data_IF_437653546316
#
_entry.id   IF_437653546316
#
_cell.length_a   1.000
_cell.length_b   1.000
_cell.length_c   1.000
_cell.angle_alpha   90.00
_cell.angle_beta   90.00
_cell.angle_gamma   90.00
#
_symmetry.space_group_name_H-M   'P 1'
#
loop_
_entity.id
_entity.type
_entity.pdbx_description
1 polymer ?
#
# COMPACT_ATOMS: atom_id res chain seq x y z
N UNK A 1 27.66 -3.14 17.02
CA UNK A 1 25.88 -2.95 16.58
C UNK A 1 26.15 -2.25 14.82
N UNK A 2 25.45 -3.42 13.86
CA UNK A 2 25.02 -2.46 12.69
C UNK A 2 23.82 -1.82 12.95
N UNK A 3 24.37 -0.29 12.47
CA UNK A 3 23.32 0.68 12.93
C UNK A 3 22.41 0.55 11.70
N UNK A 4 21.38 1.43 12.08
CA UNK A 4 19.99 1.75 11.27
C UNK A 4 20.60 2.25 10.00
N UNK A 5 20.38 1.72 8.90
CA UNK A 5 20.92 2.30 7.61
C UNK A 5 19.47 3.43 7.02
N UNK A 6 19.50 4.31 8.11
CA UNK A 6 18.21 5.72 7.99
C UNK A 6 18.27 6.14 6.44
N UNK A 7 19.77 6.70 5.62
CA UNK A 7 19.60 7.54 4.90
C UNK A 7 18.71 6.47 3.38
N UNK A 8 19.39 5.63 2.83
CA UNK A 8 17.99 3.94 1.73
C UNK A 8 16.98 4.31 2.54
N UNK A 9 16.87 4.28 4.14
CA UNK A 9 15.38 4.02 4.35
C UNK A 9 14.61 5.13 4.32
N UNK A 10 15.03 6.20 4.59
CA UNK A 10 14.40 7.62 4.41
C UNK A 10 14.22 7.76 2.74
N UNK A 11 15.24 7.82 2.13
CA UNK A 11 14.82 8.19 0.68
C UNK A 11 13.89 6.70 -0.11
N UNK A 12 13.84 5.36 0.59
CA UNK A 12 12.81 4.76 -0.17
C UNK A 12 11.53 4.59 0.38
N UNK A 13 11.04 5.20 1.61
CA UNK A 13 10.17 5.59 2.29
C UNK A 13 9.79 6.62 1.96
N UNK A 14 9.91 7.57 1.34
CA UNK A 14 10.10 9.13 1.18
C UNK A 14 9.51 8.81 -0.94
N UNK A 15 9.99 8.20 -1.66
CA UNK A 15 10.07 7.62 -2.96
C UNK A 15 8.63 7.21 -2.82
N UNK A 16 8.47 6.00 -2.00
CA UNK A 16 6.54 5.48 -2.16
C UNK A 16 6.19 6.21 -1.52
N UNK A 17 6.28 7.73 -0.78
CA UNK A 17 5.19 8.59 0.02
C UNK A 17 5.15 9.58 -1.12
N UNK A 18 5.70 10.15 -2.07
CA UNK A 18 5.72 10.35 -3.31
C UNK A 18 4.77 9.85 -4.51
N UNK A 19 4.76 8.54 -4.58
CA UNK A 19 4.09 7.87 -5.53
C UNK A 19 2.78 7.35 -4.63
N UNK A 20 2.65 7.47 -3.88
CA UNK A 20 1.09 7.21 -3.30
C UNK A 20 0.56 8.66 -2.95
N UNK A 21 1.32 9.89 -2.65
CA UNK A 21 0.48 11.40 -2.79
C UNK A 21 0.04 11.23 -4.35
N UNK A 22 0.82 11.09 -5.24
CA UNK A 22 0.43 11.01 -6.92
C UNK A 22 -0.46 10.44 -6.84
N UNK A 23 -0.57 8.96 -6.82
CA UNK A 23 -1.75 8.28 -6.93
C UNK A 23 -3.19 8.58 -6.45
N UNK A 24 -3.29 8.94 -5.05
CA UNK A 24 -4.21 9.15 -4.25
C UNK A 24 -4.65 10.38 -4.72
N UNK A 25 -3.71 11.64 -5.01
CA UNK A 25 -4.13 13.00 -5.78
C UNK A 25 -5.52 12.73 -7.31
N UNK A 26 -5.45 11.66 -7.68
CA UNK A 26 -6.72 11.52 -8.46
C UNK A 26 -7.73 11.32 -8.26
N UNK A 27 -7.79 10.59 -6.78
CA UNK A 27 -9.12 10.68 -5.94
C UNK A 27 -9.83 12.08 -5.29
N UNK A 28 -8.89 12.15 -4.83
CA UNK A 28 -9.03 13.59 -4.03
C UNK A 28 -9.08 14.64 -4.94
N UNK A 29 -8.81 14.60 -5.67
CA UNK A 29 -9.06 16.14 -6.86
C UNK A 29 -10.16 15.82 -7.71
N UNK A 30 -10.94 14.37 -8.01
CA UNK A 30 -12.05 14.19 -9.04
C UNK A 30 -13.11 15.32 -8.51
N UNK A 31 -13.26 15.47 -7.99
CA UNK A 31 -14.69 16.23 -7.92
C UNK A 31 -14.13 17.85 -8.41
N UNK A 32 -13.37 17.92 -9.01
CA UNK A 32 -12.73 19.08 -9.26
C UNK A 32 -12.16 18.77 -10.87
N UNK A 33 -11.79 17.53 -11.11
CA UNK A 33 -11.37 17.29 -12.15
C UNK A 33 -12.63 16.68 -13.19
N UNK A 34 -13.42 16.05 -12.62
CA UNK A 34 -14.60 15.29 -13.34
C UNK A 34 -15.27 16.83 -14.00
N UNK A 35 -15.94 17.61 -13.60
CA UNK A 35 -16.66 19.11 -14.00
C UNK A 35 -15.39 20.04 -15.48
N UNK A 36 -14.30 19.85 -15.49
CA UNK A 36 -13.14 19.88 -16.26
C UNK A 36 -13.38 19.51 -16.90
N UNK A 37 -13.72 18.18 -16.97
CA UNK A 37 -13.22 17.62 -17.96
C UNK A 37 -14.41 16.91 -18.63
N UNK A 38 -15.95 17.24 -18.24
CA UNK A 38 -17.12 16.51 -18.90
C UNK A 38 -16.97 15.21 -18.26
N UNK A 39 -17.15 14.58 -17.46
CA UNK A 39 -17.03 13.26 -16.94
C UNK A 39 -17.01 13.22 -15.29
N UNK A 40 -17.60 12.12 -14.89
CA UNK A 40 -17.77 11.47 -14.09
C UNK A 40 -16.55 11.46 -12.79
N UNK A 41 -17.37 11.70 -11.71
CA UNK A 41 -16.34 11.30 -10.46
C UNK A 41 -15.84 10.65 -10.23
N UNK A 42 -16.33 9.37 -11.30
CA UNK A 42 -16.16 7.38 -10.34
C UNK A 42 -14.88 7.49 -11.91
N UNK A 43 -15.29 8.26 -12.71
CA UNK A 43 -14.54 8.04 -13.90
C UNK A 43 -12.74 8.01 -13.58
N UNK A 44 -12.55 9.60 -13.09
CA UNK A 44 -11.29 9.87 -12.61
C UNK A 44 -11.21 9.30 -11.13
N UNK A 45 -11.59 8.71 -10.40
CA UNK A 45 -11.44 8.15 -8.85
C UNK A 45 -11.36 6.63 -9.50
N UNK A 46 -11.37 6.01 -10.36
CA UNK A 46 -11.38 4.77 -10.97
C UNK A 46 -9.88 4.72 -11.91
N UNK A 47 -9.09 5.69 -11.66
CA UNK A 47 -7.85 5.43 -12.51
C UNK A 47 -6.37 4.62 -11.18
N UNK A 48 -7.44 5.22 -10.26
CA UNK A 48 -6.70 4.78 -9.32
C UNK A 48 -6.21 3.19 -9.03
N UNK A 49 -7.46 2.69 -9.33
CA UNK A 49 -7.56 1.52 -9.74
C UNK A 49 -6.55 0.86 -10.64
N UNK A 50 -6.63 1.45 -11.83
CA UNK A 50 -5.45 0.99 -13.08
C UNK A 50 -4.32 1.24 -12.41
N UNK A 51 -3.80 2.06 -11.34
CA UNK A 51 -2.20 2.42 -10.90
C UNK A 51 -2.57 1.15 -10.24
N UNK A 52 -3.02 0.91 -9.53
CA UNK A 52 -2.84 -0.50 -8.42
C UNK A 52 -2.80 -1.67 -9.53
N UNK A 53 -3.52 -2.02 -10.36
CA UNK A 53 -3.50 -3.29 -11.15
C UNK A 53 -2.01 -3.30 -12.22
N UNK A 54 -1.66 -2.11 -12.73
CA UNK A 54 -0.43 -2.50 -13.27
C UNK A 54 0.44 -2.65 -12.61
N UNK A 55 0.77 -2.01 -11.31
CA UNK A 55 1.38 -1.78 -9.71
C UNK A 55 1.80 -3.34 -9.47
N UNK A 56 0.49 -4.19 -9.70
CA UNK A 56 1.04 -5.55 -9.66
C UNK A 56 0.95 -6.30 -10.63
N UNK A 57 1.14 -5.92 -11.95
CA UNK A 57 1.71 -6.30 -12.36
C UNK A 57 3.45 -5.74 -12.91
N UNK A 58 3.77 -4.55 -12.60
CA UNK A 58 5.49 -4.29 -12.26
C UNK A 58 6.00 -5.10 -11.08
N UNK A 59 4.98 -5.14 -9.97
CA UNK A 59 5.94 -5.94 -9.17
C UNK A 59 6.45 -7.31 -9.72
N UNK A 60 5.43 -8.06 -10.32
CA UNK A 60 6.22 -9.16 -11.23
C UNK A 60 6.90 -9.63 -12.20
N UNK A 61 7.37 -7.98 -12.47
CA UNK A 61 7.88 -7.92 -14.17
C UNK A 61 9.35 -7.58 -13.40
N UNK A 62 9.51 -6.50 -12.38
CA UNK A 62 10.56 -5.46 -11.98
C UNK A 62 11.74 -6.70 -11.26
N UNK A 63 11.93 -7.56 -10.51
CA UNK A 63 13.30 -8.29 -10.10
C UNK A 63 14.08 -8.43 -10.76
N UNK A 64 14.32 -8.66 -11.73
CA UNK A 64 15.61 -8.55 -13.43
C UNK A 64 15.88 -7.07 -12.99
N UNK A 65 15.19 -6.42 -13.57
CA UNK A 65 15.81 -4.70 -13.48
C UNK A 65 16.21 -4.34 -12.43
N UNK A 66 15.83 -5.06 -11.62
CA UNK A 66 16.52 -4.50 -9.79
C UNK A 66 18.03 -5.18 -10.19
N UNK A 67 18.02 -6.66 -9.99
CA UNK A 67 19.36 -7.42 -10.10
C UNK A 67 20.19 -6.60 -11.01
N UNK A 68 19.76 -6.42 -12.46
CA UNK A 68 20.85 -5.60 -13.28
C UNK A 68 21.30 -4.07 -12.59
N UNK A 69 20.25 -3.11 -12.63
CA UNK A 69 20.27 -1.77 -12.65
C UNK A 69 20.61 -1.00 -11.22
N UNK A 70 20.05 -2.26 -10.09
CA UNK A 70 20.09 -1.83 -8.66
C UNK A 70 18.62 -1.16 -8.03
N UNK A 71 18.58 -1.21 -7.09
CA UNK A 71 17.25 -1.29 -6.89
C UNK A 71 17.22 0.87 -6.27
N UNK A 72 18.43 1.34 -6.37
CA UNK A 72 18.19 2.68 -5.99
C UNK A 72 17.68 3.16 -7.03
N UNK A 73 18.71 2.59 -8.10
CA UNK A 73 18.30 3.19 -9.80
C UNK A 73 17.06 2.96 -10.16
N UNK A 74 16.71 2.22 -9.64
CA UNK A 74 14.96 1.99 -9.83
C UNK A 74 14.03 2.37 -9.27
N UNK A 75 14.47 2.87 -7.67
CA UNK A 75 13.81 4.27 -6.96
C UNK A 75 13.54 5.51 -7.77
N UNK A 76 15.06 5.66 -8.83
CA UNK A 76 14.69 6.81 -9.49
C UNK A 76 14.00 6.62 -10.93
N UNK A 77 13.53 5.64 -10.98
CA UNK A 77 12.86 5.63 -12.51
C UNK A 77 11.37 5.60 -11.86
N UNK A 78 11.02 5.24 -10.30
CA UNK A 78 9.59 4.97 -9.54
C UNK A 78 9.41 6.98 -9.72
N UNK A 79 10.68 7.55 -9.37
CA UNK A 79 10.24 8.84 -9.11
C UNK A 79 10.14 9.55 -10.35
N UNK A 80 10.69 9.23 -11.79
CA UNK A 80 10.51 9.76 -13.04
C UNK A 80 9.01 9.03 -13.55
N UNK A 81 8.26 8.02 -13.24
CA UNK A 81 7.15 7.62 -13.41
C UNK A 81 6.43 8.47 -13.01
N UNK A 82 6.39 8.69 -11.71
CA UNK A 82 5.29 9.97 -10.78
C UNK A 82 5.57 11.54 -11.12
N UNK A 83 6.84 12.04 -11.16
CA UNK A 83 7.21 12.83 -12.28
C UNK A 83 6.17 12.89 -13.76
N UNK A 84 6.57 11.99 -14.27
CA UNK A 84 5.81 11.84 -15.89
C UNK A 84 4.13 11.92 -15.46
N UNK A 85 3.73 11.30 -14.50
CA UNK A 85 2.20 11.14 -14.46
C UNK A 85 1.59 12.06 -14.24
N UNK A 86 2.37 12.84 -12.96
CA UNK A 86 2.24 14.56 -11.94
C UNK A 86 2.18 15.33 -13.13
N UNK A 87 3.58 15.25 -14.19
CA UNK A 87 3.27 16.47 -15.52
C UNK A 87 2.28 16.28 -16.55
N UNK A 88 1.95 14.61 -16.79
CA UNK A 88 1.09 14.56 -18.33
C UNK A 88 -0.66 15.01 -17.43
N UNK A 89 -1.10 14.55 -15.93
CA UNK A 89 -1.93 15.17 -15.19
C UNK A 89 -2.38 16.79 -15.09
N UNK A 90 -1.35 17.45 -15.02
CA UNK A 90 -0.99 18.94 -14.71
C UNK A 90 -1.83 19.52 -16.01
N UNK A 91 -1.32 18.89 -17.57
CA UNK A 91 -1.51 18.94 -18.52
C UNK A 91 -3.04 18.84 -19.41
N UNK A 92 -3.49 17.77 -18.61
CA UNK A 92 -4.64 17.20 -19.43
C UNK A 92 -6.17 17.66 -19.70
N UNK A 93 -6.48 17.17 -20.81
CA UNK A 93 -7.86 17.93 -21.17
C UNK A 93 -8.44 17.29 -21.88
N UNK A 94 -8.42 16.20 -20.89
CA UNK A 94 -9.62 14.84 -21.42
C UNK A 94 -8.89 13.48 -20.72
N UNK A 95 -10.13 12.92 -20.20
CA UNK A 95 -9.90 11.52 -19.33
C UNK A 95 -8.74 10.30 -19.50
N UNK A 96 -8.61 10.88 -21.06
CA UNK A 96 -7.85 9.88 -21.77
C UNK A 96 -6.43 10.61 -21.62
N UNK A 97 -5.87 11.90 -21.90
CA UNK A 97 -4.37 11.79 -21.03
C UNK A 97 -4.86 11.73 -19.64
N UNK A 98 -4.94 12.06 -18.78
CA UNK A 98 -4.92 12.00 -17.49
C UNK A 98 -5.00 10.41 -17.20
N UNK A 99 -5.67 9.35 -17.82
CA UNK A 99 -5.60 7.85 -18.18
C UNK A 99 -3.82 7.50 -18.41
N UNK A 100 -3.18 8.39 -19.71
CA UNK A 100 -2.07 7.83 -20.15
C UNK A 100 -1.12 8.11 -18.53
N UNK A 101 -1.65 9.27 -18.01
CA UNK A 101 -1.16 9.99 -16.57
C UNK A 101 -0.94 9.02 -15.70
N UNK A 102 -2.16 8.21 -15.45
CA UNK A 102 -2.54 7.31 -14.46
C UNK A 102 -1.62 5.70 -15.10
N UNK A 103 -1.69 5.50 -16.30
CA UNK A 103 -0.46 4.51 -16.55
C UNK A 103 1.04 4.63 -16.40
N UNK A 104 0.93 5.65 -16.56
CA UNK A 104 2.53 6.12 -16.24
C UNK A 104 3.34 5.98 -15.18
N UNK A 105 2.82 6.19 -13.64
CA UNK A 105 3.05 5.66 -12.70
C UNK A 105 2.75 4.42 -12.37
N UNK A 106 1.55 3.92 -13.33
CA UNK A 106 1.02 2.61 -12.50
C UNK A 106 2.28 1.34 -13.12
N UNK A 107 2.84 1.44 -14.29
CA UNK A 107 3.58 0.65 -14.74
C UNK A 107 5.07 0.57 -13.91
N UNK A 108 5.06 1.57 -12.66
CA UNK A 108 6.44 1.19 -11.82
C UNK A 108 6.27 1.46 -10.41
N UNK A 109 4.81 1.84 -9.93
CA UNK A 109 4.01 1.69 -8.49
C UNK A 109 4.42 0.44 -7.82
N UNK A 110 4.57 -0.51 -8.29
CA UNK A 110 4.49 -1.74 -7.54
C UNK A 110 6.12 -2.39 -7.19
N UNK A 111 6.93 -1.72 -7.95
CA UNK A 111 8.31 -1.77 -8.00
C UNK A 111 9.18 -1.45 -6.32
N UNK A 112 8.03 -0.45 -6.18
CA UNK A 112 8.75 0.55 -5.04
C UNK A 112 9.29 -0.70 -3.75
N UNK A 113 8.09 -1.24 -3.06
CA UNK A 113 8.95 -2.43 -2.04
C UNK A 113 9.55 -3.08 -2.41
N UNK A 114 9.54 -4.46 -3.56
CA UNK A 114 10.71 -5.04 -3.97
C UNK A 114 12.23 -4.21 -4.59
N UNK A 115 12.22 -2.91 -5.06
CA UNK A 115 13.26 -2.12 -5.28
C UNK A 115 14.35 -2.11 -3.93
N UNK A 116 13.38 -1.21 -2.88
CA UNK A 116 13.55 -0.95 -1.39
C UNK A 116 13.99 -2.19 -0.74
N UNK A 117 13.19 -3.62 -0.54
CA UNK A 117 14.01 -4.54 0.01
C UNK A 117 14.87 -5.00 -0.82
N UNK A 118 15.19 -4.86 -1.58
CA UNK A 118 16.69 -5.41 -2.39
C UNK A 118 17.71 -4.55 -1.64
N UNK A 119 17.67 -3.00 -1.49
CA UNK A 119 18.22 -1.95 -0.95
C UNK A 119 18.96 -2.30 0.65
N UNK A 120 17.75 -2.45 1.43
CA UNK A 120 17.37 -2.25 2.91
C UNK A 120 18.06 -3.34 3.37
N UNK A 121 17.74 -5.19 2.63
CA UNK A 121 17.89 -6.16 3.32
C UNK A 121 19.30 -6.63 3.74
N UNK A 122 20.33 -6.64 3.05
CA UNK A 122 21.49 -6.99 3.04
C UNK A 122 22.25 -5.36 3.93
N UNK A 123 21.48 -4.24 4.63
CA UNK A 123 21.93 -3.44 5.03
C UNK A 123 21.82 -3.39 6.63
N UNK A 124 20.88 -4.40 6.56
CA UNK A 124 20.00 -3.78 7.79
C UNK A 124 20.13 -5.53 8.65
N UNK A 125 20.29 -5.03 9.86
CA UNK A 125 20.67 -6.81 11.06
C UNK A 125 19.19 -7.48 11.00
N UNK A 126 19.69 -8.75 10.87
CA UNK A 126 18.29 -9.34 11.46
C UNK A 126 17.32 -9.01 12.71
N UNK A 127 18.06 -8.85 13.76
CA UNK A 127 17.69 -8.18 15.03
C UNK A 127 16.78 -7.03 14.81
N UNK A 128 17.36 -6.04 13.93
CA UNK A 128 16.31 -5.04 13.41
C UNK A 128 15.71 -4.53 11.89
N UNK A 129 15.32 -5.98 11.37
CA UNK A 129 14.96 -6.34 10.13
C UNK A 129 13.35 -5.60 10.24
N UNK A 130 12.30 -6.44 10.86
CA UNK A 130 11.07 -6.00 11.25
C UNK A 130 10.76 -4.59 11.51
N UNK A 131 11.53 -3.63 12.33
CA UNK A 131 11.58 -2.60 12.37
C UNK A 131 11.72 -2.05 11.57
N UNK A 132 13.08 -1.76 10.69
CA UNK A 132 13.47 -0.86 9.04
C UNK A 132 11.93 -0.90 8.36
N UNK A 133 11.52 -2.49 7.86
CA UNK A 133 10.84 -2.90 7.45
C UNK A 133 9.15 -1.49 7.55
N UNK A 134 8.75 -2.01 8.54
CA UNK A 134 8.07 -1.07 9.11
C UNK A 134 7.97 0.23 9.12
N UNK A 135 9.46 0.88 9.68
CA UNK A 135 9.17 2.41 9.16
C UNK A 135 9.12 2.28 7.96
N UNK A 136 9.35 1.90 6.52
CA UNK A 136 9.89 1.53 5.11
C UNK A 136 8.43 2.28 4.79
N UNK A 137 7.38 1.18 5.34
CA UNK A 137 6.13 1.30 5.01
C UNK A 137 5.29 2.18 5.34
N UNK A 138 5.62 3.32 6.20
CA UNK A 138 5.07 4.17 6.59
C UNK A 138 4.90 5.19 5.22
N UNK A 139 5.67 5.16 4.54
CA UNK A 139 5.51 5.71 3.42
C UNK A 139 3.98 5.90 2.09
N UNK A 140 3.39 4.56 2.55
CA UNK A 140 1.80 4.48 2.06
C UNK A 140 1.16 5.46 2.66
N UNK A 141 0.80 5.59 3.84
CA UNK A 141 0.55 6.39 4.94
C UNK A 141 0.33 7.68 4.78
N UNK A 142 1.87 8.19 5.14
CA UNK A 142 2.70 9.46 4.82
C UNK A 142 2.12 9.63 3.33
N UNK A 143 2.36 9.43 2.50
CA UNK A 143 2.00 9.52 1.03
C UNK A 143 0.17 10.05 1.00
N UNK A 144 -0.66 9.11 1.32
CA UNK A 144 -2.05 9.79 1.53
C UNK A 144 -2.52 10.86 2.58
N UNK A 145 -1.81 10.79 3.70
CA UNK A 145 -1.84 12.26 4.38
C UNK A 145 -1.57 13.47 3.81
N UNK A 146 -0.31 13.46 3.36
CA UNK A 146 0.11 14.34 2.38
C UNK A 146 -1.00 14.76 1.40
N UNK A 147 -1.10 14.07 0.58
CA UNK A 147 -2.82 14.30 -0.30
C UNK A 147 -3.58 14.61 0.18
N UNK A 148 -3.83 14.31 1.29
CA UNK A 148 -5.39 14.87 1.92
C UNK A 148 -5.11 16.38 2.66
N UNK A 149 -3.46 16.27 2.56
CA UNK A 149 -3.71 17.51 3.36
C UNK A 149 -2.95 18.76 2.81
N UNK A 150 -2.58 18.60 1.53
CA UNK A 150 -1.67 19.39 0.55
C UNK A 150 -2.87 20.14 -0.67
N UNK A 151 -3.36 19.02 -0.82
CA UNK A 151 -4.23 18.94 -2.44
C UNK A 151 -5.47 19.86 -1.86
N UNK A 152 -5.89 19.84 -1.12
CA UNK A 152 -7.53 20.69 -1.03
C UNK A 152 -6.75 21.83 -1.31
N UNK A 153 -5.83 22.54 -0.41
CA UNK A 153 -5.59 24.24 -0.39
C UNK A 153 -4.94 24.32 -1.71
N UNK A 154 -4.56 23.51 -2.13
CA UNK A 154 -3.69 23.71 -3.72
C UNK A 154 -4.41 23.92 -4.60
N UNK A 155 -5.54 23.22 -4.87
CA UNK A 155 -6.56 23.58 -5.45
C UNK A 155 -7.46 25.01 -5.34
N UNK A 156 -7.52 25.22 -4.04
CA UNK A 156 -8.45 26.50 -3.60
C UNK A 156 -7.71 27.64 -4.07
N UNK A 157 -6.05 27.92 -4.51
CA UNK A 157 -5.51 28.24 -5.16
C UNK A 157 -5.63 28.95 -6.27
N UNK A 158 -5.28 27.47 -7.29
CA UNK A 158 -4.90 28.02 -8.63
C UNK A 158 -5.33 26.70 -9.42
N UNK A 159 -5.95 26.07 -8.56
CA UNK A 159 -7.10 24.96 -9.45
C UNK A 159 -6.25 23.15 -9.04
N UNK A 160 -6.75 22.20 -9.78
CA UNK A 160 -6.38 21.13 -9.73
C UNK A 160 -5.02 20.59 -9.91
N UNK A 161 -4.76 21.99 -10.96
CA UNK A 161 -3.88 21.44 -12.18
C UNK A 161 -2.36 21.75 -11.38
N UNK A 162 -2.67 23.44 -10.37
CA UNK A 162 -1.28 23.38 -9.46
C UNK A 162 -1.22 22.10 -8.53
N UNK A 163 -2.14 21.48 -7.70
CA UNK A 163 -1.75 20.40 -6.90
C UNK A 163 -1.01 19.50 -7.62
N UNK A 164 -1.22 19.18 -8.81
CA UNK A 164 -0.08 17.94 -9.88
C UNK A 164 1.37 18.89 -9.63
N UNK A 165 1.53 20.66 -10.31
CA UNK A 165 2.51 20.87 -10.36
C UNK A 165 3.11 21.31 -9.21
N UNK A 166 2.89 21.27 -7.91
CA UNK A 166 3.36 21.28 -6.86
C UNK A 166 4.23 20.17 -6.46
N UNK A 167 3.33 19.13 -6.23
CA UNK A 167 3.97 17.77 -6.05
C UNK A 167 5.49 17.50 -7.18
N UNK A 168 5.41 17.50 -8.44
CA UNK A 168 6.29 17.80 -9.26
C UNK A 168 7.26 18.15 -8.75
N UNK A 169 7.72 19.45 -7.96
CA UNK A 169 8.71 19.49 -7.36
C UNK A 169 9.52 18.33 -6.05
N UNK A 170 8.88 17.82 -5.72
CA UNK A 170 8.80 17.05 -4.46
C UNK A 170 9.76 15.99 -5.28
N UNK A 171 8.67 15.07 -6.31
CA UNK A 171 9.42 14.04 -7.33
C UNK A 171 10.54 14.34 -8.02
N UNK A 172 11.02 15.81 -8.40
CA UNK A 172 11.98 16.08 -8.95
C UNK A 172 13.38 16.25 -8.04
N UNK A 173 13.16 16.62 -6.84
CA UNK A 173 14.07 16.80 -5.87
C UNK A 173 14.49 15.13 -5.16
N UNK A 174 13.53 14.27 -5.40
CA UNK A 174 13.59 12.70 -4.65
C UNK A 174 14.40 12.44 -5.88
N UNK A 175 14.12 12.57 -6.87
CA UNK A 175 15.82 12.19 -8.48
C UNK A 175 16.82 12.15 -7.95
N UNK A 176 17.07 13.91 -7.47
CA UNK A 176 18.17 14.28 -7.16
C UNK A 176 18.87 13.72 -5.86
N UNK A 177 18.09 13.78 -5.10
CA UNK A 177 18.73 13.09 -3.72
C UNK A 177 18.81 11.58 -3.95
N UNK A 178 18.50 10.72 -4.79
CA UNK A 178 18.68 9.81 -4.99
C UNK A 178 20.25 9.14 -5.69
N UNK A 179 19.75 10.07 -7.18
CA UNK A 179 20.65 10.13 -7.76
C UNK A 179 22.52 10.16 -7.48
N UNK A 180 22.22 11.06 -6.09
CA UNK A 180 23.17 11.69 -5.59
C UNK A 180 23.86 10.53 -4.68
N UNK A 181 23.27 9.16 -4.48
CA UNK A 181 23.51 8.53 -3.37
C UNK A 181 23.26 7.15 -4.21
N UNK A 182 22.83 7.05 -5.29
CA UNK A 182 22.58 5.46 -6.05
C UNK A 182 23.76 4.94 -6.17
N UNK A 183 25.20 5.33 -6.55
CA UNK A 183 26.42 4.66 -6.82
C UNK A 183 26.99 4.23 -5.04
N UNK A 184 26.50 4.38 -4.22
CA UNK A 184 27.15 3.78 -2.85
C UNK A 184 26.01 2.90 -2.26
N UNK A 185 24.92 2.05 -3.08
CA UNK A 185 23.92 1.47 -2.64
C UNK A 185 23.61 0.37 -3.64
N UNK A 186 23.67 0.86 -5.12
CA UNK A 186 23.75 -0.38 -6.21
C UNK A 186 24.92 -0.91 -6.56
N UNK A 187 25.49 -1.53 -5.56
CA UNK A 187 26.73 -2.55 -5.45
C UNK A 187 26.07 -3.82 -5.67
N UNK A 188 27.41 -4.87 -6.00
CA UNK A 188 27.11 -5.89 -6.77
C UNK A 188 25.79 -6.08 -7.98
N UNK A 189 25.75 -5.12 -8.74
CA UNK A 189 24.36 -5.13 -9.72
C UNK A 189 25.20 -6.42 -10.83
N UNK A 190 24.11 -7.33 -11.43
CA UNK A 190 25.11 -7.96 -12.10
C UNK A 190 24.07 -7.49 -13.61
N UNK A 191 25.29 -7.10 -14.36
CA UNK A 191 25.23 -6.62 -15.90
C UNK A 191 24.82 -7.25 -16.77
N UNK A 192 25.12 -8.65 -16.49
CA UNK A 192 24.63 -9.47 -17.98
C UNK A 192 23.24 -9.93 -16.87
N UNK A 193 22.73 -9.97 -16.85
CA UNK A 193 21.09 -10.09 -15.84
C UNK A 193 20.16 -10.22 -17.34
N UNK A 194 19.57 -10.71 -18.35
CA UNK A 194 18.65 -11.02 -19.01
C UNK A 194 17.13 -10.14 -18.22
N UNK A 195 17.04 -9.35 -18.87
CA UNK A 195 15.49 -8.23 -18.47
C UNK A 195 14.42 -8.99 -19.05
N UNK A 196 14.70 -9.01 -20.56
CA UNK A 196 13.81 -9.24 -21.40
C UNK A 196 13.12 -10.96 -21.59
N UNK A 197 13.50 -11.66 -20.27
CA UNK A 197 13.23 -13.04 -19.77
C UNK A 197 11.12 -12.68 -19.31
N UNK A 198 10.38 -13.55 -20.29
CA UNK A 198 8.95 -13.72 -20.27
C UNK A 198 8.88 -14.42 -18.42
N UNK A 199 9.96 -15.12 -18.48
CA UNK A 199 9.63 -16.12 -17.51
C UNK A 199 9.87 -15.46 -15.76
N UNK A 200 10.11 -13.84 -16.04
CA UNK A 200 9.97 -13.30 -14.63
C UNK A 200 8.13 -13.73 -13.52
N UNK A 201 7.19 -13.33 -14.34
CA UNK A 201 5.66 -13.70 -13.64
C UNK A 201 5.74 -14.99 -13.55
N UNK A 202 6.14 -15.99 -14.21
CA UNK A 202 6.36 -17.23 -14.13
C UNK A 202 7.04 -17.50 -12.70
N UNK A 203 8.33 -17.19 -12.44
CA UNK A 203 9.02 -17.45 -11.47
C UNK A 203 8.29 -16.99 -10.27
N UNK A 204 7.76 -15.73 -10.54
CA UNK A 204 7.63 -15.27 -9.02
C UNK A 204 6.28 -16.44 -8.66
N UNK A 205 5.35 -16.86 -9.30
CA UNK A 205 4.33 -18.41 -9.18
C UNK A 205 5.40 -19.39 -8.46
N UNK A 206 5.95 -19.69 -9.57
CA UNK A 206 7.22 -20.50 -8.94
C UNK A 206 7.56 -20.77 -7.79
N UNK A 207 7.46 -19.57 -7.22
CA UNK A 207 8.37 -18.64 -5.65
C UNK A 207 7.06 -20.25 -4.91
N UNK A 208 5.61 -19.64 -5.36
CA UNK A 208 4.86 -20.72 -4.13
C UNK A 208 4.96 -22.05 -4.34
N UNK A 209 6.04 -22.70 -5.58
CA UNK A 209 5.96 -24.08 -5.33
C UNK A 209 7.20 -24.18 -4.61
N UNK A 210 8.33 -23.97 -4.77
CA UNK A 210 9.73 -23.85 -4.14
C UNK A 210 9.67 -23.51 -3.31
N UNK A 211 9.24 -22.76 -2.36
CA UNK A 211 8.80 -22.13 -1.04
C UNK A 211 7.37 -22.56 -0.49
N UNK A 212 7.15 -24.19 -0.10
CA UNK A 212 5.72 -24.37 -0.14
C UNK A 212 5.04 -22.99 1.79
N UNK A 213 6.28 -22.70 2.32
CA UNK A 213 5.60 -22.09 3.51
C UNK A 213 5.53 -20.68 3.24
N UNK A 214 6.00 -20.23 1.85
CA UNK A 214 5.23 -18.22 1.81
C UNK A 214 3.94 -18.63 1.39
N UNK A 215 3.13 -19.73 1.13
CA UNK A 215 1.77 -19.98 1.05
C UNK A 215 0.93 -19.45 1.53
N UNK A 216 1.26 -19.44 2.72
CA UNK A 216 -0.21 -19.14 4.36
C UNK A 216 -0.05 -17.44 4.36
N UNK A 217 1.59 -16.75 3.98
CA UNK A 217 2.25 -15.79 4.05
C UNK A 217 1.78 -14.83 3.02
N UNK A 218 1.10 -15.49 1.65
CA UNK A 218 1.39 -15.22 0.37
C UNK A 218 -0.73 -14.77 0.20
N UNK A 219 -1.22 -15.40 0.98
CA UNK A 219 -2.63 -15.84 1.15
C UNK A 219 -3.23 -14.35 2.18
N UNK A 220 -2.59 -15.12 3.19
CA UNK A 220 -2.24 -13.60 4.33
C UNK A 220 -2.35 -11.93 3.58
N UNK A 221 -1.49 -11.96 2.93
CA UNK A 221 -0.87 -10.84 2.37
C UNK A 221 -2.43 -10.25 1.43
N UNK A 222 -2.93 -10.90 0.20
CA UNK A 222 -3.87 -11.23 -0.61
C UNK A 222 -5.16 -10.16 0.37
N UNK A 223 -5.51 -11.07 1.61
CA UNK A 223 -6.70 -11.04 2.15
C UNK A 223 -6.51 -10.15 3.22
N UNK A 224 -5.52 -9.64 3.63
CA UNK A 224 -5.42 -8.70 4.98
C UNK A 224 -5.12 -6.74 4.18
N UNK A 225 -4.45 -7.07 2.93
CA UNK A 225 -4.70 -5.81 1.90
C UNK A 225 -5.98 -5.33 1.11
N UNK A 226 -6.92 -6.26 0.95
CA UNK A 226 -7.75 -6.22 0.54
C UNK A 226 -9.02 -5.89 1.38
N UNK A 227 -8.87 -6.35 2.85
CA UNK A 227 -9.50 -5.75 4.01
C UNK A 227 -9.12 -4.68 4.51
N UNK A 228 -8.12 -4.18 4.51
CA UNK A 228 -7.71 -2.79 4.73
C UNK A 228 -8.16 -1.72 3.74
N UNK A 229 -8.30 -2.26 2.07
CA UNK A 229 -8.97 -1.34 1.62
C UNK A 229 -10.62 -1.48 1.88
N UNK A 230 -11.12 -2.47 2.33
CA UNK A 230 -12.57 -2.40 2.46
C UNK A 230 -12.72 -1.61 3.64
N UNK A 231 -12.03 -1.75 4.56
CA UNK A 231 -12.47 -0.79 5.77
C UNK A 231 -11.74 1.21 5.74
N UNK A 232 -11.03 1.05 4.78
CA UNK A 232 -10.32 2.82 4.27
C UNK A 232 -11.45 3.05 3.45
N UNK A 233 -11.76 2.44 2.66
CA UNK A 233 -12.53 2.99 1.73
C UNK A 233 -14.15 3.23 2.12
N UNK A 234 -14.76 2.49 2.48
CA UNK A 234 -16.48 2.15 2.88
C UNK A 234 -16.45 2.25 4.22
N UNK A 235 -15.67 2.55 5.47
CA UNK A 235 -16.08 2.95 6.53
C UNK A 235 -16.68 4.48 6.55
N UNK A 236 -16.22 5.66 5.85
CA UNK A 236 -17.19 6.69 5.67
C UNK A 236 -18.50 6.46 4.86
N UNK A 237 -18.64 5.69 4.39
CA UNK A 237 -20.26 5.58 3.63
C UNK A 237 -20.80 5.18 4.71
N UNK A 238 -20.04 4.20 5.72
CA UNK A 238 -20.95 3.33 6.26
C UNK A 238 -21.58 4.29 7.21
N UNK A 239 -20.59 5.28 7.86
CA UNK A 239 -20.91 6.16 8.77
C UNK A 239 -22.12 7.29 8.35
N UNK A 240 -21.81 7.66 7.16
CA UNK A 240 -23.13 8.59 6.14
C UNK A 240 -24.39 7.75 6.45
N UNK A 241 -24.34 6.38 5.97
CA UNK A 241 -25.68 5.39 6.45
C UNK A 241 -25.72 5.16 7.56
N UNK A 242 -25.15 5.28 8.58
CA UNK A 242 -25.67 5.21 9.98
C UNK A 242 -26.12 6.28 10.69
N UNK A 243 -25.88 7.71 10.55
CA UNK A 243 -25.62 8.80 10.95
C UNK A 243 -26.35 10.14 10.90
N UNK A 244 -26.48 10.19 8.78
CA UNK A 244 -27.86 10.63 8.07
C UNK A 244 -25.97 11.86 7.88
N UNK A 245 -26.61 12.50 7.15
CA UNK A 245 -25.95 13.47 6.38
C UNK A 245 -25.60 15.43 7.36
N UNK A 246 -26.28 15.01 8.10
CA UNK A 246 -26.06 16.37 8.89
C UNK A 246 -24.87 15.96 10.24
N UNK A 247 -24.65 14.48 10.96
CA UNK A 247 -23.74 13.80 11.83
C UNK A 247 -22.29 13.71 10.67
N UNK A 248 -22.37 13.46 9.45
CA UNK A 248 -21.36 13.55 8.89
C UNK A 248 -19.89 14.14 8.96
N UNK A 249 -19.61 14.97 8.86
CA UNK A 249 -18.86 15.80 8.38
C UNK A 249 -17.54 15.54 9.60
N UNK A 250 -18.33 15.44 10.77
CA UNK A 250 -16.93 15.45 12.06
C UNK A 250 -16.62 13.86 12.11
N UNK A 251 -17.90 12.94 12.18
CA UNK A 251 -18.22 12.08 12.18
C UNK A 251 -16.80 10.90 11.93
N UNK A 252 -16.93 11.73 10.81
CA UNK A 252 -16.49 10.26 9.35
C UNK A 252 -14.90 10.88 9.66
N UNK A 253 -14.42 11.98 9.55
CA UNK A 253 -13.12 12.32 10.13
C UNK A 253 -12.38 11.93 11.09
N UNK A 254 -13.04 12.14 11.80
CA UNK A 254 -12.10 11.14 13.17
C UNK A 254 -12.20 9.84 12.71
N UNK A 255 -12.78 9.28 12.43
CA UNK A 255 -12.95 7.67 12.46
C UNK A 255 -12.10 7.73 11.06
N UNK A 256 -11.76 8.31 10.14
CA UNK A 256 -10.54 7.98 9.28
C UNK A 256 -9.33 8.43 9.67
N UNK A 257 -9.04 9.27 10.72
CA UNK A 257 -8.09 10.18 11.16
C UNK A 257 -7.44 8.68 12.41
N UNK A 258 -8.31 8.06 13.19
CA UNK A 258 -8.32 7.20 14.07
C UNK A 258 -7.43 5.94 13.02
N UNK A 259 -8.30 5.84 12.42
CA UNK A 259 -7.95 4.68 11.00
C UNK A 259 -6.77 5.08 11.00
N UNK A 260 -6.09 5.70 10.68
CA UNK A 260 -4.56 6.00 9.57
C UNK A 260 -3.59 6.13 10.82
N UNK A 261 -3.87 6.91 11.70
CA UNK A 261 -3.10 7.25 12.78
C UNK A 261 -2.73 5.88 13.64
N UNK A 262 -3.76 4.94 13.49
CA UNK A 262 -3.60 3.52 14.90
C UNK A 262 -2.40 2.93 14.23
N UNK A 263 -2.83 2.76 12.23
CA UNK A 263 -2.18 1.87 11.44
C UNK A 263 -0.60 2.14 11.70
N UNK A 264 -0.08 3.60 11.31
CA UNK A 264 1.01 4.14 11.31
C UNK A 264 1.77 4.14 12.85
N UNK A 265 1.26 4.59 13.74
CA UNK A 265 1.80 4.01 15.09
C UNK A 265 1.66 2.08 15.40
N UNK A 266 1.02 1.40 14.67
CA UNK A 266 0.82 0.08 15.22
C UNK A 266 2.02 -0.45 14.59
N UNK A 267 2.45 -0.07 13.54
CA UNK A 267 3.93 -0.63 12.47
C UNK A 267 4.84 -0.35 13.29
N UNK A 268 5.10 0.59 13.87
CA UNK A 268 6.52 0.95 14.26
C UNK A 268 6.51 0.08 15.65
N UNK A 269 5.30 0.12 16.46
CA UNK A 269 5.29 -0.79 17.56
C UNK A 269 5.27 -2.30 17.41
N UNK A 270 4.64 -3.14 16.44
CA UNK A 270 4.93 -3.80 16.14
C UNK A 270 6.60 -4.21 15.42
N UNK A 271 7.44 -3.60 14.99
CA UNK A 271 8.15 -3.88 14.33
C UNK A 271 9.08 -4.06 15.56
N UNK A 272 9.41 -3.09 16.74
CA UNK A 272 10.18 -3.33 17.90
C UNK A 272 10.06 -4.23 18.88
N UNK A 273 8.24 -4.74 18.35
CA UNK A 273 7.88 -5.98 19.41
C UNK A 273 8.76 -7.41 18.60
N UNK A 274 8.59 -7.47 17.18
CA UNK A 274 8.85 -8.02 16.22
C UNK A 274 10.51 -8.60 16.57
N UNK A 275 11.12 -7.82 16.56
CA UNK A 275 12.85 -7.68 16.81
C UNK A 275 12.62 -7.79 18.07
N UNK A 276 12.21 -7.91 18.88
CA UNK A 276 12.17 -7.98 20.73
C UNK A 276 11.94 -9.04 21.37
N UNK A 277 10.59 -9.43 21.54
CA UNK A 277 9.81 -10.10 21.59
C UNK A 277 9.06 -11.57 21.14
N UNK A 278 8.11 -11.15 20.48
CA UNK A 278 7.35 -12.63 20.01
C UNK A 278 7.69 -12.21 17.70
N UNK A 279 7.55 -13.39 17.17
CA UNK A 279 8.12 -13.49 16.38
C UNK A 279 7.09 -12.34 14.90
N UNK A 280 7.89 -12.40 14.58
CA UNK A 280 6.48 -11.51 12.97
C UNK A 280 5.45 -12.38 12.73
N UNK A 281 5.38 -13.31 12.30
CA UNK A 281 4.72 -14.33 12.30
C UNK A 281 3.29 -14.53 12.84
N UNK A 282 3.43 -14.90 14.68
CA UNK A 282 2.43 -14.87 14.99
C UNK A 282 2.08 -13.71 15.77
N UNK A 283 2.46 -12.20 15.27
CA UNK A 283 1.97 -11.04 15.42
C UNK A 283 1.58 -10.92 14.30
N UNK A 284 1.27 -11.45 13.02
CA UNK A 284 0.60 -11.38 11.90
C UNK A 284 -0.49 -12.26 11.96
N UNK A 285 -0.34 -13.33 12.88
CA UNK A 285 -1.68 -14.58 12.83
C UNK A 285 -2.57 -13.57 13.97
N UNK A 286 -2.22 -12.48 14.92
CA UNK A 286 -2.67 -11.78 15.82
C UNK A 286 -3.75 -11.11 14.96
N UNK A 287 -2.76 -10.33 14.26
CA UNK A 287 -3.53 -9.49 13.85
C UNK A 287 -4.49 -9.82 12.64
N UNK A 288 -4.42 -10.58 11.72
CA UNK A 288 -5.73 -11.33 11.31
C UNK A 288 -6.47 -11.65 12.24
N UNK A 289 -6.61 -11.95 13.44
CA UNK A 289 -7.69 -12.36 14.35
C UNK A 289 -8.42 -11.09 14.78
N UNK A 290 -7.80 -10.19 15.21
CA UNK A 290 -7.70 -8.84 15.55
C UNK A 290 -9.12 -7.64 14.53
N UNK A 291 -8.59 -8.51 13.06
CA UNK A 291 -9.39 -7.97 11.97
C UNK A 291 -10.44 -8.34 11.97
N UNK A 292 -10.37 -9.93 12.34
CA UNK A 292 -11.63 -9.91 12.00
C UNK A 292 -12.75 -9.79 13.02
N UNK A 293 -12.00 -9.86 14.03
CA UNK A 293 -12.75 -8.86 15.25
C UNK A 293 -13.25 -7.63 14.87
N UNK A 294 -12.83 -6.52 14.27
CA UNK A 294 -12.99 -5.12 14.08
C UNK A 294 -14.07 -5.40 12.92
N UNK A 295 -13.84 -6.37 11.96
CA UNK A 295 -14.69 -6.85 10.92
C UNK A 295 -16.33 -7.35 11.57
N UNK A 296 -16.59 -7.75 12.20
CA UNK A 296 -17.74 -8.41 13.00
C UNK A 296 -18.15 -7.18 13.62
N UNK A 297 -17.29 -6.31 13.94
CA UNK A 297 -18.33 -5.15 15.10
C UNK A 297 -18.48 -4.27 13.87
N UNK A 298 -17.97 -3.87 12.79
CA UNK A 298 -18.33 -3.21 12.00
C UNK A 298 -19.37 -3.68 11.26
N UNK A 299 -20.01 -5.02 11.22
CA UNK A 299 -20.83 -5.34 10.33
C UNK A 299 -22.18 -5.35 11.23
N UNK A 300 -22.15 -4.82 12.83
CA UNK A 300 -23.14 -4.32 13.44
C UNK A 300 -23.24 -2.97 14.04
N UNK A 301 -22.73 -2.08 13.05
CA UNK A 301 -22.96 -0.84 13.48
C UNK A 301 -24.51 -0.35 12.98
N UNK A 302 -25.02 0.79 14.25
CA UNK A 302 -26.04 0.83 14.13
C UNK A 302 -25.87 2.27 15.29
N UNK A 303 -27.26 3.43 14.23
CA UNK A 303 -27.53 4.81 15.02
C UNK A 303 -27.52 4.48 16.84
N UNK A 304 -28.09 3.51 17.74
CA UNK A 304 -27.96 3.36 18.51
C UNK A 304 -26.43 3.03 19.39
N UNK A 305 -25.49 3.03 18.67
CA UNK A 305 -24.15 2.54 19.09
C UNK A 305 -23.37 4.11 19.34
N UNK A 306 -22.87 4.23 20.66
CA UNK A 306 -22.26 5.60 21.13
C UNK A 306 -21.33 5.69 19.92
N UNK A 307 -20.74 6.50 19.17
CA UNK A 307 -19.66 7.42 18.53
C UNK A 307 -18.57 6.81 18.59
N UNK A 308 -17.94 6.94 20.26
CA UNK A 308 -16.70 6.56 20.85
C UNK A 308 -16.44 5.00 20.61
N UNK A 309 -17.43 4.03 20.48
CA UNK A 309 -17.38 2.56 20.55
C UNK A 309 -16.66 2.69 18.80
N UNK A 310 -17.60 3.39 17.75
CA UNK A 310 -17.05 3.16 16.67
C UNK A 310 -15.76 3.91 16.36
N UNK A 311 -15.17 5.12 16.89
CA UNK A 311 -14.12 5.08 16.34
C UNK A 311 -13.06 4.36 17.29
N UNK A 312 -13.41 3.36 18.49
CA UNK A 312 -12.15 2.86 18.85
C UNK A 312 -11.98 1.44 18.00
N UNK A 313 -13.58 1.02 17.02
CA UNK A 313 -12.94 -0.10 15.96
C UNK A 313 -12.34 0.43 14.91
N UNK A 314 -12.44 2.06 14.78
CA UNK A 314 -11.47 2.12 13.76
C UNK A 314 -10.42 2.48 13.36
N UNK A 315 -10.06 2.76 15.39
CA UNK A 315 -8.49 2.51 15.27
C UNK A 315 -7.93 1.22 15.38
N UNK A 316 -9.28 -0.01 15.78
CA UNK A 316 -8.71 -1.31 15.83
C UNK A 316 -8.35 -1.43 14.39
N UNK A 317 -9.31 -0.99 13.52
CA UNK A 317 -9.84 -1.63 11.80
C UNK A 317 -8.03 -0.87 11.23
N UNK A 318 -7.50 0.37 11.73
CA UNK A 318 -6.52 0.55 11.11
C UNK A 318 -4.91 0.08 11.78
N UNK A 319 -4.98 0.04 13.16
CA UNK A 319 -3.62 -0.74 13.79
C UNK A 319 -3.42 -2.02 13.24
N UNK A 320 -5.04 -3.25 12.95
CA UNK A 320 -5.00 -4.37 12.68
C UNK A 320 -4.61 -4.64 10.47
N UNK A 321 -5.40 -3.86 10.39
CA UNK A 321 -5.85 -3.78 8.46
C UNK A 321 -4.72 -3.00 7.70
N UNK A 322 -3.86 -2.05 8.14
CA UNK A 322 -2.77 -1.42 8.14
C UNK A 322 -1.58 -1.81 8.67
N UNK A 323 -1.57 -1.77 10.16
CA UNK A 323 0.12 -1.86 10.83
C UNK A 323 0.45 -3.40 10.21
N UNK A 324 -0.34 -4.53 9.47
CA UNK A 324 0.57 -5.77 9.29
C UNK A 324 2.14 -5.51 7.96
N UNK A 325 1.39 -4.50 7.39
CA UNK A 325 2.27 -4.73 6.18
C UNK A 325 3.93 -4.94 6.23
N UNK A 326 4.55 -4.10 6.89
CA UNK A 326 6.07 -4.21 7.54
C UNK A 326 6.18 -5.46 7.90
N UNK A 327 5.66 -5.83 8.79
CA UNK A 327 6.31 -7.48 9.57
C UNK A 327 5.73 -8.52 7.97
N UNK A 328 4.57 -8.25 7.01
CA UNK A 328 4.67 -9.08 5.98
C UNK A 328 5.72 -9.40 5.09
N UNK A 329 6.19 -7.72 4.51
CA UNK A 329 7.54 -7.76 3.58
C UNK A 329 8.63 -8.09 4.70
N UNK A 330 8.88 -7.98 5.78
CA UNK A 330 9.79 -8.04 6.48
C UNK A 330 10.37 -10.02 6.26
N UNK A 331 9.14 -10.90 6.76
CA UNK A 331 8.88 -12.02 6.46
C UNK A 331 8.73 -12.75 4.95
N UNK A 332 8.38 -12.00 4.07
CA UNK A 332 9.15 -12.09 2.55
C UNK A 332 10.37 -12.14 2.62
N UNK A 333 11.17 -11.05 3.04
CA UNK A 333 12.80 -10.77 2.82
C UNK A 333 13.55 -11.97 3.48
N UNK A 334 12.78 -12.18 4.41
CA UNK A 334 13.21 -13.62 5.46
C UNK A 334 12.68 -14.88 4.83
N UNK A 335 11.86 -15.10 3.89
CA UNK A 335 11.69 -16.31 3.30
C UNK A 335 12.55 -16.61 1.90
N UNK A 336 12.73 -15.54 1.45
CA UNK A 336 13.22 -15.31 0.17
C UNK A 336 14.48 -15.48 0.25
N UNK A 337 15.16 -15.02 1.74
CA UNK A 337 16.50 -14.91 0.97
C UNK A 337 17.62 -13.71 0.96
N UNK A 338 18.95 -13.74 0.70
CA UNK A 338 19.68 -13.05 0.54
C UNK A 338 19.32 -12.67 -0.99
N UNK A 339 19.07 -14.26 -1.97
CA UNK A 339 19.10 -14.05 -3.26
C UNK A 339 17.83 -13.98 -4.19
N UNK A 340 16.58 -13.97 -3.43
CA UNK A 340 16.03 -13.87 -3.73
C UNK A 340 14.74 -12.49 -2.83
N UNK A 341 14.99 -11.64 -2.60
CA UNK A 341 14.52 -10.52 -1.97
C UNK A 341 13.34 -9.83 -2.37
N UNK A 342 13.84 -9.43 -4.06
CA UNK A 342 13.41 -8.72 -4.84
C UNK A 342 12.37 -9.85 -5.51
N UNK A 343 11.80 -10.81 -5.59
CA UNK A 343 11.22 -12.09 -6.20
C UNK A 343 10.20 -12.27 -5.14
N UNK A 344 10.71 -12.22 -3.11
CA UNK A 344 9.60 -12.71 -2.36
C UNK A 344 8.95 -11.55 -2.30
N UNK A 345 9.47 -10.17 -2.58
CA UNK A 345 8.78 -9.07 -1.77
C UNK A 345 7.97 -8.34 -3.05
N UNK A 346 8.03 -9.07 -4.44
CA UNK A 346 7.37 -8.62 -5.60
C UNK A 346 6.87 -9.12 -5.56
N UNK A 347 6.65 -10.67 -5.39
CA UNK A 347 5.43 -11.69 -5.54
C UNK A 347 4.43 -10.97 -3.97
N UNK A 348 4.95 -10.80 -3.11
CA UNK A 348 4.01 -9.86 -1.91
C UNK A 348 3.47 -8.97 -2.16
N UNK A 349 4.31 -7.90 -3.05
CA UNK A 349 3.39 -6.89 -3.64
C UNK A 349 2.27 -6.89 -4.64
N UNK A 350 2.49 -7.78 -5.78
CA UNK A 350 1.39 -8.00 -6.28
C UNK A 350 0.24 -8.73 -6.04
N UNK A 351 0.75 -9.63 -4.80
CA UNK A 351 -0.38 -10.51 -3.92
C UNK A 351 -1.51 -9.55 -3.02
N UNK A 352 -0.93 -8.46 -2.90
CA UNK A 352 -1.63 -7.22 -2.32
C UNK A 352 -2.40 -6.43 -2.72
N UNK A 353 -1.80 -6.12 -4.09
CA UNK A 353 -2.68 -5.57 -4.93
C UNK A 353 -3.61 -5.95 -5.82
N UNK A 354 -3.26 -7.10 -5.92
CA UNK A 354 -4.64 -7.90 -6.50
C UNK A 354 -5.15 -8.25 -5.14
N UNK A 355 -5.25 -8.58 -3.95
CA UNK A 355 -6.19 -8.08 -3.05
C UNK A 355 -7.02 -7.33 -2.92
N UNK A 356 -6.21 -5.74 -2.98
CA UNK A 356 -6.88 -4.57 -3.05
C UNK A 356 -7.71 -4.74 -4.23
N UNK A 357 -7.33 -4.71 -5.11
CA UNK A 357 -8.12 -4.90 -6.61
C UNK A 357 -9.71 -5.90 -7.07
N UNK A 358 -9.25 -7.00 -6.03
CA UNK A 358 -10.33 -8.05 -6.64
C UNK A 358 -11.40 -7.76 -4.91
N UNK A 359 -11.26 -7.05 -3.61
CA UNK A 359 -12.12 -7.00 -2.42
C UNK A 359 -12.93 -5.82 -2.50
N UNK A 360 -12.30 -4.78 -3.07
CA UNK A 360 -13.22 -3.46 -2.93
C UNK A 360 -14.47 -3.76 -3.31
N UNK A 361 -14.31 -4.20 -4.71
CA UNK A 361 -15.59 -4.70 -5.79
C UNK A 361 -16.71 -5.09 -5.68
N UNK A 362 -15.84 -6.49 -5.16
CA UNK A 362 -16.38 -7.48 -4.30
C UNK A 362 -17.38 -6.84 -3.06
N UNK A 363 -17.09 -6.30 -2.32
CA UNK A 363 -17.48 -6.06 -0.76
C UNK A 363 -18.73 -4.34 -1.48
N UNK A 364 -18.38 -3.52 -2.21
CA UNK A 364 -19.46 -2.94 -3.17
C UNK A 364 -20.32 -4.12 -3.70
N UNK A 365 -20.22 -4.63 -4.80
CA UNK A 365 -21.65 -5.42 -5.19
C UNK A 365 -21.94 -6.56 -4.13
N UNK A 366 -21.35 -6.99 -2.63
CA UNK A 366 -21.89 -7.79 -1.38
C UNK A 366 -23.16 -6.31 -1.18
N UNK A 367 -22.76 -5.21 -1.05
CA UNK A 367 -23.19 -3.77 -0.45
C UNK A 367 -24.35 -3.91 -0.94
N UNK A 368 -24.56 -4.18 -2.27
CA UNK A 368 -25.75 -3.49 -3.66
C UNK A 368 -26.54 -4.87 -3.51
N UNK A 369 -25.96 -6.05 -3.43
CA UNK A 369 -26.87 -7.50 -3.52
C UNK A 369 -27.55 -7.70 -2.03
N UNK A 370 -26.79 -7.31 -0.87
CA UNK A 370 -27.54 -7.19 0.47
C UNK A 370 -28.42 -6.48 1.13
N UNK A 371 -28.24 -4.90 0.21
CA UNK A 371 -28.26 -3.90 0.39
C UNK A 371 -27.96 -3.49 1.52
N UNK A 372 -27.11 -3.51 2.28
CA UNK A 372 -26.49 -3.44 3.77
C UNK A 372 -24.83 -3.38 3.79
N UNK A 373 -24.28 -3.06 4.65
CA UNK A 373 -22.63 -3.59 5.15
C UNK A 373 -22.76 -4.81 5.75
N UNK A 374 -23.61 -5.29 6.15
CA UNK A 374 -23.09 -6.35 7.24
C UNK A 374 -22.63 -7.67 6.72
N UNK A 375 -23.27 -8.04 5.92
CA UNK A 375 -22.98 -9.12 5.40
C UNK A 375 -21.54 -9.09 4.35
N UNK A 376 -20.92 -8.31 3.73
CA UNK A 376 -19.68 -7.92 3.24
C UNK A 376 -18.26 -8.04 4.66
N UNK A 377 -18.97 -7.27 5.69
CA UNK A 377 -17.99 -7.36 6.42
C UNK A 377 -18.23 -9.10 7.38
N UNK A 378 -19.17 -9.60 7.05
CA UNK A 378 -18.78 -10.94 7.75
C UNK A 378 -18.08 -11.93 6.86
N UNK A 379 -18.40 -11.45 5.31
CA UNK A 379 -17.59 -12.32 4.23
C UNK A 379 -16.26 -11.82 4.73
N UNK A 380 -15.61 -10.46 4.63
CA UNK A 380 -14.08 -10.08 5.44
C UNK A 380 -13.73 -11.07 6.87
N UNK A 381 -14.67 -11.03 7.53
CA UNK A 381 -14.37 -11.57 8.71
C UNK A 381 -13.42 -13.02 9.02
N UNK A 382 -14.48 -13.81 7.58
CA UNK A 382 -14.45 -15.35 7.70
C UNK A 382 -12.95 -15.04 6.73
N UNK A 383 -12.57 -14.40 5.80
CA UNK A 383 -11.48 -14.47 5.09
C UNK A 383 -10.59 -14.24 5.45
N UNK A 384 -10.08 -13.51 6.54
CA UNK A 384 -9.52 -12.62 7.67
C UNK A 384 -9.33 -13.83 8.59
N UNK A 385 -9.96 -14.60 8.88
CA UNK A 385 -9.95 -15.79 10.22
C UNK A 385 -9.32 -16.94 9.29
N UNK A 386 -9.49 -17.15 8.27
CA UNK A 386 -9.17 -18.23 7.38
C UNK A 386 -7.83 -18.40 7.14
N UNK A 387 -7.22 -17.36 7.01
CA UNK A 387 -5.96 -16.38 6.55
C UNK A 387 -5.13 -16.13 7.61
N UNK A 388 -5.75 -15.82 8.97
CA UNK A 388 -5.08 -16.18 10.19
C UNK A 388 -4.44 -17.77 10.78
N UNK A 389 -5.66 -18.63 10.70
CA UNK A 389 -5.47 -19.96 10.42
C UNK A 389 -4.75 -20.69 10.03
N UNK A 390 -4.79 -20.19 9.21
CA UNK A 390 -3.68 -20.58 7.43
C UNK A 390 -2.22 -20.30 8.15
N UNK A 391 -1.55 -19.51 8.29
CA UNK A 391 -0.75 -19.22 8.96
C UNK A 391 -0.17 -19.46 10.50
N UNK A 392 -1.39 -19.86 11.49
CA UNK A 392 -0.86 -20.17 12.29
C UNK A 392 -0.78 -21.90 12.25
N UNK A 393 -1.36 -22.38 11.52
CA UNK A 393 -1.15 -24.25 10.76
C UNK A 393 0.53 -23.85 10.50
N UNK A 394 0.60 -22.98 9.55
CA UNK A 394 1.67 -23.42 8.74
C UNK A 394 2.93 -23.11 9.55
N UNK A 395 3.00 -22.70 10.88
CA UNK A 395 3.83 -22.07 11.72
C UNK A 395 4.68 -23.14 12.40
N UNK A 396 3.63 -24.98 12.62
CA UNK A 396 3.94 -25.76 13.18
C UNK A 396 5.16 -27.01 11.85
N UNK A 397 5.50 -26.57 11.25
CA UNK A 397 6.34 -27.35 10.41
C UNK A 397 7.33 -26.43 10.24
#
# INVERSE_FOLDING_TARGET
MQKIPWTPLLLTMLTQAAATMAAYTLSTASPYIAPDLGVENEDVAQLVAVVYLLGAMSAMTVPPFIHRFGGMTISIAICVATAAMLSIASFASSIGILTLGALSLGVLYGSTAPSSSHVLAPLTAEKRRNFVFSVRQIGVPLGGILGGLLVPPLILIGGWRIAFQAQLIFALVMIFAIFLVRSRYDHGRDRNRNVWSLTGPIRLVGLLRELPEIRPLAIAAFVYSGAQLCFGAFIVTQLVRVYGQDGYHFASAVALVAFQLSGITTRIVLGVIADSWISARWLLVAQGFLMTLSAIVAAGYDSSWPYWLIVINCALAGATASGYTGLAFAEFVRMGGPKRTAEATGLGTALMFFGVAAMAPLFRLGIDIFNGYAIPYFLVAALTAASALLLAIGTRR
#
